data_IF_594687296054
#
_entry.id   IF_594687296054
#
_cell.length_a   1.000
_cell.length_b   1.000
_cell.length_c   1.000
_cell.angle_alpha   90.00
_cell.angle_beta   90.00
_cell.angle_gamma   90.00
#
_symmetry.space_group_name_H-M   'P 1'
#
loop_
_entity.id
_entity.type
_entity.pdbx_description
1 polymer ?
#
# COMPACT_ATOMS: atom_id res chain seq x y z
N UNK A 1 7.12 3.06 3.47
CA UNK A 1 6.63 5.15 3.84
C UNK A 1 5.23 4.50 3.56
N UNK A 2 3.85 5.02 4.13
CA UNK A 2 2.55 5.15 3.76
C UNK A 2 2.49 6.44 3.99
N UNK A 3 1.74 7.01 3.38
CA UNK A 3 1.43 8.46 3.48
C UNK A 3 -0.34 9.14 2.86
N UNK A 4 -1.45 8.53 3.25
CA UNK A 4 -2.94 9.08 2.77
C UNK A 4 -3.60 9.82 3.34
N UNK A 5 -4.58 11.13 2.41
CA UNK A 5 -5.06 11.36 2.72
C UNK A 5 -6.57 10.95 2.90
N UNK A 6 -7.59 10.81 3.20
CA UNK A 6 -9.04 10.21 3.35
C UNK A 6 -9.69 11.46 3.59
N UNK A 7 -10.53 11.40 2.44
CA UNK A 7 -10.92 12.53 1.62
C UNK A 7 -12.51 12.33 2.17
N UNK A 8 -13.20 11.07 2.15
CA UNK A 8 -14.44 10.74 2.14
C UNK A 8 -15.29 9.92 2.80
N UNK A 9 -15.94 9.17 3.41
CA UNK A 9 -16.43 8.44 3.73
C UNK A 9 -16.89 7.56 2.85
N UNK A 10 -16.75 6.10 2.86
CA UNK A 10 -17.51 5.31 1.76
C UNK A 10 -18.27 4.04 2.97
N UNK A 11 -19.66 4.10 2.66
CA UNK A 11 -20.35 3.24 3.47
C UNK A 11 -20.29 1.71 3.00
N UNK A 12 -20.57 0.86 4.60
CA UNK A 12 -20.17 -0.52 4.17
C UNK A 12 -21.12 -1.52 2.74
N UNK A 13 -20.79 -1.96 2.16
CA UNK A 13 -21.33 -2.46 0.71
C UNK A 13 -21.07 -2.08 -0.43
N UNK A 14 -20.46 -0.95 -0.30
CA UNK A 14 -20.31 -0.17 -1.71
C UNK A 14 -18.76 -0.83 -2.18
N UNK A 15 -18.82 -0.78 -3.45
CA UNK A 15 -17.69 -0.93 -4.14
C UNK A 15 -16.22 -0.15 -4.04
N UNK A 16 -15.11 -0.37 -3.58
CA UNK A 16 -13.91 0.48 -3.57
C UNK A 16 -12.87 0.31 -4.89
N UNK A 17 -12.20 1.01 -5.99
CA UNK A 17 -11.53 0.88 -7.07
C UNK A 17 -10.41 1.57 -6.42
N UNK A 18 -9.29 0.91 -6.46
CA UNK A 18 -7.67 1.57 -5.75
C UNK A 18 -7.60 1.22 -6.98
N UNK A 19 -6.40 2.10 -7.76
CA UNK A 19 -5.10 2.60 -8.67
C UNK A 19 -4.03 2.67 -7.90
N UNK A 20 -2.96 1.87 -8.19
CA UNK A 20 -1.72 2.46 -7.94
C UNK A 20 -0.85 2.32 -8.86
N UNK A 21 -0.35 3.96 -9.43
CA UNK A 21 0.45 3.63 -10.47
C UNK A 21 1.90 3.96 -9.86
N UNK A 22 2.72 3.29 -10.43
CA UNK A 22 4.27 3.80 -10.10
C UNK A 22 5.15 5.08 -11.04
N UNK A 23 5.48 5.73 -9.48
CA UNK A 23 6.33 6.70 -10.29
C UNK A 23 7.07 6.70 -10.08
N UNK A 24 7.99 5.86 -9.21
CA UNK A 24 9.39 5.86 -8.97
C UNK A 24 9.93 4.48 -8.83
N UNK A 25 11.22 4.15 -9.24
CA UNK A 25 12.08 2.81 -9.15
C UNK A 25 13.70 3.56 -8.54
N UNK A 26 14.14 3.06 -7.43
CA UNK A 26 15.46 3.37 -7.09
C UNK A 26 15.83 2.16 -6.55
N UNK A 27 16.40 1.47 -7.51
CA UNK A 27 16.90 -0.05 -6.67
C UNK A 27 15.94 -1.09 -6.40
N UNK A 28 15.86 -1.25 -5.14
CA UNK A 28 14.65 -2.35 -4.74
C UNK A 28 13.36 -1.75 -4.24
N UNK A 29 13.75 -0.13 -3.95
CA UNK A 29 12.68 0.87 -3.87
C UNK A 29 11.88 1.19 -4.84
N UNK A 30 10.35 1.10 -4.37
CA UNK A 30 9.36 1.39 -5.47
C UNK A 30 8.47 2.54 -4.39
N UNK A 31 8.12 3.80 -5.70
CA UNK A 31 6.96 4.57 -5.07
C UNK A 31 6.19 4.53 -5.67
N UNK A 32 4.60 4.42 -5.49
CA UNK A 32 3.20 4.80 -5.89
C UNK A 32 2.95 6.00 -5.49
N UNK A 33 1.73 6.01 -6.60
CA UNK A 33 1.09 7.35 -6.38
C UNK A 33 -0.32 6.25 -6.70
N UNK A 34 -0.77 6.34 -5.24
CA UNK A 34 -2.22 5.87 -4.94
C UNK A 34 -3.43 6.48 -4.97
N UNK A 35 -4.66 5.57 -5.42
CA UNK A 35 -6.36 6.69 -5.75
C UNK A 35 -7.02 6.01 -5.26
N UNK A 36 -7.99 5.89 -4.73
CA UNK A 36 -8.95 4.99 -4.46
C UNK A 36 -10.86 6.11 -4.66
N UNK A 37 -11.71 5.23 -5.18
CA UNK A 37 -12.88 6.20 -5.68
C UNK A 37 -13.47 4.58 -5.03
N UNK A 38 -14.73 5.11 -4.11
CA UNK A 38 -15.81 4.27 -4.29
C UNK A 38 -16.99 4.52 -5.38
N UNK A 39 -18.21 4.15 -5.35
CA UNK A 39 -19.01 4.52 -6.49
C UNK A 39 -19.83 5.62 -6.95
N UNK A 40 -19.32 6.61 -6.07
CA UNK A 40 -20.31 8.12 -6.45
C UNK A 40 -18.29 8.80 -6.45
N UNK A 41 -17.63 8.74 -5.07
CA UNK A 41 -16.48 10.40 -5.91
C UNK A 41 -14.90 9.53 -5.07
N UNK A 42 -14.27 10.25 -5.28
CA UNK A 42 -12.50 10.03 -4.97
C UNK A 42 -12.77 9.56 -3.46
N UNK A 43 -12.04 9.16 -2.71
CA UNK A 43 -12.17 8.92 -1.34
C UNK A 43 -11.12 8.82 -0.38
N UNK A 44 -9.91 8.38 -1.25
CA UNK A 44 -8.47 8.56 -0.95
C UNK A 44 -7.43 8.60 -1.86
N UNK A 45 -6.03 9.55 -1.34
CA UNK A 45 -5.37 9.62 -2.17
C UNK A 45 -3.94 9.93 -1.43
N UNK A 46 -2.76 9.78 -2.38
CA UNK A 46 -1.67 9.24 -1.40
C UNK A 46 -0.68 8.76 -2.00
N UNK A 47 0.68 8.54 -1.31
CA UNK A 47 1.50 7.90 -1.93
C UNK A 47 2.32 6.70 -0.89
N UNK A 48 2.59 5.61 -1.31
CA UNK A 48 3.03 4.33 -0.81
C UNK A 48 4.38 4.03 -1.25
N UNK A 49 5.54 3.69 -0.42
CA UNK A 49 6.70 2.76 -1.21
C UNK A 49 6.38 1.49 -0.41
N UNK A 50 6.97 0.61 -1.01
CA UNK A 50 7.13 -0.86 -1.19
C UNK A 50 9.07 -1.08 -1.53
N UNK A 51 9.11 -1.71 -1.04
CA UNK A 51 11.00 -2.55 -1.23
C UNK A 51 10.89 -3.83 -1.81
N UNK A 52 11.34 -4.50 -2.70
CA UNK A 52 11.48 -5.83 -3.16
C UNK A 52 12.66 -6.25 -2.41
N UNK A 53 11.89 -7.56 -1.37
CA UNK A 53 11.97 -8.74 -0.89
C UNK A 53 12.61 -9.79 -1.89
N UNK A 54 14.02 -9.68 -2.09
CA UNK A 54 14.75 -11.17 -2.94
C UNK A 54 14.35 -12.16 -2.76
N UNK A 55 14.22 -12.78 -0.96
CA UNK A 55 14.34 -14.09 -0.04
C UNK A 55 13.30 -14.02 0.71
N UNK A 56 12.13 -14.01 0.19
CA UNK A 56 10.98 -14.85 1.05
C UNK A 56 11.36 -15.86 2.24
N UNK A 57 12.06 -16.90 2.25
CA UNK A 57 11.95 -17.18 3.68
C UNK A 57 12.79 -17.37 4.69
N UNK A 58 13.90 -16.46 3.77
CA UNK A 58 14.68 -15.47 4.71
C UNK A 58 14.39 -14.31 5.56
N UNK A 59 13.14 -13.68 4.91
CA UNK A 59 12.24 -12.67 5.61
C UNK A 59 11.24 -13.57 6.66
N UNK A 60 10.50 -14.59 6.08
CA UNK A 60 9.54 -14.75 7.03
C UNK A 60 10.11 -15.48 8.13
N UNK A 61 11.41 -16.31 8.31
CA UNK A 61 12.46 -16.84 9.33
C UNK A 61 12.96 -15.60 10.56
N UNK A 62 13.27 -14.39 9.84
CA UNK A 62 13.50 -13.71 11.04
C UNK A 62 12.35 -12.87 11.43
N UNK A 63 11.35 -12.93 11.09
CA UNK A 63 9.94 -12.96 11.38
C UNK A 63 9.59 -13.36 12.90
N UNK A 64 9.28 -14.82 12.32
CA UNK A 64 9.14 -15.53 13.41
C UNK A 64 10.04 -15.68 14.66
N UNK A 65 11.59 -15.75 14.23
CA UNK A 65 12.11 -15.48 15.65
C UNK A 65 12.01 -14.21 16.43
N UNK A 66 11.63 -13.24 16.29
CA UNK A 66 11.18 -12.33 16.51
C UNK A 66 9.58 -12.32 17.47
N UNK A 67 8.55 -12.95 17.82
CA UNK A 67 7.54 -12.48 17.82
C UNK A 67 7.64 -14.51 18.99
N UNK A 68 8.66 -15.00 19.04
CA UNK A 68 8.87 -15.46 20.69
C UNK A 68 10.02 -15.15 21.57
N UNK A 69 9.26 -13.87 22.33
CA UNK A 69 9.46 -13.36 23.34
C UNK A 69 7.92 -13.60 24.27
#
# INVERSE_FOLDING_TARGET
MVEIKHLAATPVGMKVRAKATLLETDGRRFLFAVEAWDEEEKIAEGRHERFVVPDMAKFLGRALKKGGG
#
